data_IF_399801867366
#
_entry.id   IF_399801867366
#
_cell.length_a   1.000
_cell.length_b   1.000
_cell.length_c   1.000
_cell.angle_alpha   90.00
_cell.angle_beta   90.00
_cell.angle_gamma   90.00
#
_symmetry.space_group_name_H-M   'P 1'
#
loop_
_entity.id
_entity.type
_entity.pdbx_description
1 polymer ?
#
# COMPACT_ATOMS: atom_id res chain seq x y z
N UNK A 1 -9.28 -27.51 13.47
CA UNK A 1 -9.49 -26.98 12.43
C UNK A 1 -9.15 -25.79 11.65
N UNK A 2 -8.22 -24.99 11.00
CA UNK A 2 -8.06 -23.74 10.97
C UNK A 2 -8.44 -23.51 9.56
N UNK A 3 -9.88 -22.49 9.62
CA UNK A 3 -9.99 -22.41 8.24
C UNK A 3 -8.96 -20.83 7.56
N UNK A 4 -8.58 -21.72 6.34
CA UNK A 4 -7.96 -20.60 5.37
C UNK A 4 -8.79 -19.53 5.38
N UNK A 5 -8.38 -18.16 5.54
CA UNK A 5 -9.27 -16.96 5.17
C UNK A 5 -9.51 -16.72 4.16
N UNK A 6 -10.81 -16.54 3.28
CA UNK A 6 -11.00 -16.27 1.91
C UNK A 6 -10.39 -15.10 1.57
N UNK A 7 -9.55 -15.05 0.47
CA UNK A 7 -9.44 -13.30 0.14
C UNK A 7 -10.42 -13.33 -0.75
N UNK A 8 -11.00 -12.25 -0.68
CA UNK A 8 -12.23 -11.44 -1.45
C UNK A 8 -11.18 -11.26 -3.07
N UNK A 9 -11.41 -12.42 -4.13
CA UNK A 9 -10.51 -12.15 -5.31
C UNK A 9 -11.70 -11.42 -6.44
N UNK A 10 -12.58 -10.81 -5.85
CA UNK A 10 -13.19 -9.79 -6.81
C UNK A 10 -11.92 -9.02 -7.82
N UNK A 11 -11.14 -8.39 -7.16
CA UNK A 11 -10.11 -7.63 -8.03
C UNK A 11 -9.39 -8.30 -8.57
N UNK A 12 -9.59 -9.67 -8.83
CA UNK A 12 -8.54 -10.66 -9.50
C UNK A 12 -9.79 -11.26 -11.16
N UNK A 13 -11.25 -10.64 -10.76
CA UNK A 13 -11.75 -10.71 -11.64
C UNK A 13 -11.25 -10.32 -12.85
N UNK A 14 -11.54 -9.02 -12.81
CA UNK A 14 -10.73 -8.46 -13.96
C UNK A 14 -9.40 -8.37 -14.85
N UNK A 15 -8.82 -8.71 -14.10
CA UNK A 15 -7.51 -9.34 -14.33
C UNK A 15 -7.31 -10.96 -15.37
N UNK A 16 -8.17 -11.84 -14.57
CA UNK A 16 -8.89 -12.96 -15.36
C UNK A 16 -9.76 -12.90 -16.60
N UNK A 17 -10.25 -11.85 -16.58
CA UNK A 17 -11.40 -10.89 -17.75
C UNK A 17 -10.06 -10.81 -18.34
N UNK A 18 -9.62 -10.13 -18.93
CA UNK A 18 -8.11 -9.38 -19.56
C UNK A 18 -7.31 -10.51 -19.80
N UNK A 19 -6.78 -11.13 -18.98
CA UNK A 19 -6.10 -12.51 -19.55
C UNK A 19 -7.43 -13.34 -20.52
N UNK A 20 -8.18 -13.64 -20.09
CA UNK A 20 -8.74 -14.53 -20.77
C UNK A 20 -9.20 -13.82 -22.11
N UNK A 21 -9.60 -12.35 -22.82
CA UNK A 21 -9.68 -11.55 -23.54
C UNK A 21 -8.67 -11.59 -24.37
N UNK A 22 -7.40 -11.35 -24.04
CA UNK A 22 -5.98 -11.90 -24.30
C UNK A 22 -5.70 -12.44 -25.23
N UNK A 23 -6.13 -14.09 -24.91
CA UNK A 23 -6.31 -15.44 -24.97
C UNK A 23 -6.99 -15.26 -26.34
N UNK A 24 -8.26 -15.15 -26.24
CA UNK A 24 -9.36 -14.73 -27.49
C UNK A 24 -8.56 -14.52 -28.68
N UNK A 25 -8.48 -13.16 -28.45
CA UNK A 25 -7.77 -11.70 -29.40
C UNK A 25 -6.76 -12.30 -30.14
N UNK A 26 -5.93 -12.65 -29.52
CA UNK A 26 -4.83 -13.34 -30.13
C UNK A 26 -5.01 -13.81 -31.07
N UNK A 27 -3.98 -14.39 -32.46
CA UNK A 27 -3.98 -15.08 -33.66
C UNK A 27 -2.68 -15.98 -32.86
N UNK A 28 -2.85 -17.26 -31.98
CA UNK A 28 -1.71 -17.58 -31.56
C UNK A 28 -1.74 -19.19 -32.42
N UNK A 29 -1.20 -19.68 -33.21
CA UNK A 29 -0.95 -21.13 -33.64
C UNK A 29 -0.18 -21.69 -32.47
N UNK A 30 -0.92 -22.13 -31.89
CA UNK A 30 -1.40 -23.44 -31.00
C UNK A 30 -0.41 -24.46 -31.14
N UNK A 31 1.07 -24.22 -30.88
CA UNK A 31 1.87 -25.36 -30.28
C UNK A 31 3.16 -25.78 -31.73
N UNK A 32 3.76 -24.08 -31.55
CA UNK A 32 4.71 -23.73 -31.58
C UNK A 32 5.46 -22.63 -30.77
N UNK A 33 6.72 -22.78 -30.81
CA UNK A 33 7.38 -22.21 -29.58
C UNK A 33 7.18 -20.45 -29.97
N UNK A 34 6.88 -20.11 -31.15
CA UNK A 34 6.83 -18.62 -31.16
C UNK A 34 5.61 -18.32 -31.26
N UNK A 35 4.49 -18.84 -30.93
CA UNK A 35 3.09 -18.33 -30.48
C UNK A 35 2.61 -18.87 -29.17
N UNK A 36 3.73 -19.52 -28.78
CA UNK A 36 3.93 -19.37 -26.81
C UNK A 36 4.52 -18.00 -26.44
N UNK A 37 5.12 -17.49 -26.77
CA UNK A 37 5.83 -16.35 -27.18
C UNK A 37 5.40 -15.09 -26.85
N UNK A 38 4.39 -15.24 -28.32
CA UNK A 38 3.22 -13.81 -28.75
C UNK A 38 2.54 -14.10 -27.59
N UNK A 39 1.87 -14.98 -27.08
CA UNK A 39 0.99 -15.49 -26.41
C UNK A 39 1.90 -14.68 -24.58
N UNK A 40 2.78 -14.99 -24.34
CA UNK A 40 3.44 -14.84 -23.24
C UNK A 40 3.68 -13.18 -22.63
N UNK A 41 4.12 -12.68 -24.14
CA UNK A 41 3.96 -11.25 -23.95
C UNK A 41 2.49 -10.12 -24.35
N UNK A 42 1.81 -10.53 -25.01
CA UNK A 42 0.52 -9.95 -25.22
C UNK A 42 -0.12 -10.50 -23.67
N UNK A 43 -0.14 -11.53 -22.67
CA UNK A 43 -0.50 -11.59 -21.35
C UNK A 43 0.29 -10.56 -20.78
N UNK A 44 1.69 -10.18 -20.52
CA UNK A 44 2.62 -9.75 -19.56
C UNK A 44 2.27 -7.97 -19.71
N UNK A 45 1.88 -7.69 -21.01
CA UNK A 45 1.61 -6.31 -21.34
C UNK A 45 0.29 -6.16 -20.68
N UNK A 46 -0.65 -6.58 -20.85
CA UNK A 46 -2.43 -6.33 -20.66
C UNK A 46 -2.43 -6.43 -19.19
N UNK A 47 -1.49 -7.23 -18.25
CA UNK A 47 -1.37 -8.02 -16.67
C UNK A 47 -0.35 -6.67 -16.46
N UNK A 48 0.32 -6.20 -16.88
CA UNK A 48 0.93 -4.86 -16.60
C UNK A 48 0.18 -3.31 -16.84
N UNK A 49 -0.30 -3.30 -17.73
CA UNK A 49 -1.56 -2.13 -18.13
C UNK A 49 -2.47 -2.23 -16.63
N UNK A 50 -3.37 -3.47 -17.01
CA UNK A 50 -3.80 -3.93 -15.90
C UNK A 50 -3.77 -3.09 -14.51
N UNK A 51 -2.43 -4.07 -13.88
CA UNK A 51 -1.93 -3.75 -12.59
C UNK A 51 -2.21 -2.28 -12.77
N UNK A 52 -1.12 -1.51 -13.83
CA UNK A 52 -1.00 0.28 -13.79
C UNK A 52 -2.22 1.09 -13.76
N UNK A 53 -3.55 0.46 -13.87
CA UNK A 53 -4.83 1.12 -13.93
C UNK A 53 -5.51 0.36 -12.76
N UNK A 54 -5.62 -0.41 -12.01
CA UNK A 54 -6.15 -1.23 -10.77
C UNK A 54 -4.82 -0.60 -9.51
N UNK A 55 -3.77 -0.54 -9.33
CA UNK A 55 -2.61 0.07 -8.28
C UNK A 55 -3.28 1.90 -8.80
N UNK A 56 -3.33 2.41 -7.89
CA UNK A 56 -3.35 3.49 -7.77
C UNK A 56 -1.94 4.23 -7.93
N UNK A 57 -1.73 5.47 -7.82
CA UNK A 57 -0.23 5.91 -8.00
C UNK A 57 0.81 5.16 -6.41
N UNK A 58 0.18 4.78 -5.37
CA UNK A 58 0.24 3.80 -4.53
C UNK A 58 1.34 2.65 -4.58
N UNK A 59 1.16 2.24 -5.97
CA UNK A 59 2.04 1.13 -6.64
C UNK A 59 3.35 1.61 -7.09
N UNK A 60 4.02 2.45 -7.79
CA UNK A 60 4.86 3.18 -7.14
C UNK A 60 5.68 3.45 -5.60
N UNK A 61 4.68 3.98 -5.08
CA UNK A 61 5.31 4.34 -3.44
C UNK A 61 5.35 2.80 -2.84
N UNK A 62 4.19 2.14 -3.16
CA UNK A 62 4.60 0.43 -1.86
C UNK A 62 5.95 0.15 -2.57
N UNK A 63 6.71 -0.03 -4.38
CA UNK A 63 7.45 -0.68 -4.68
C UNK A 63 8.65 0.27 -3.72
N UNK A 64 8.63 1.47 -3.74
CA UNK A 64 9.87 2.57 -2.97
C UNK A 64 10.23 1.54 -1.34
N UNK A 65 8.67 1.81 -0.97
CA UNK A 65 9.10 0.75 0.67
C UNK A 65 9.32 -0.68 0.45
N UNK A 66 9.10 -1.25 -0.48
CA UNK A 66 8.99 -2.97 -0.83
C UNK A 66 11.15 -2.88 -1.22
N UNK A 67 11.89 -1.87 -1.59
CA UNK A 67 12.81 -1.71 -2.49
C UNK A 67 13.78 -0.98 -0.91
N UNK A 68 13.44 -0.39 -0.15
CA UNK A 68 13.67 0.09 1.19
C UNK A 68 14.00 -1.38 2.32
N UNK A 69 12.83 -1.74 2.35
CA UNK A 69 12.75 -3.03 3.30
C UNK A 69 13.79 -4.41 2.68
N UNK A 70 14.06 -4.30 1.34
CA UNK A 70 14.84 -5.47 1.20
C UNK A 70 16.31 -4.42 1.55
N UNK A 71 16.56 -3.60 1.42
CA UNK A 71 17.76 -2.64 1.53
C UNK A 71 18.24 -3.36 2.98
N UNK A 72 17.17 -2.54 3.81
CA UNK A 72 17.01 -3.01 5.46
C UNK A 72 17.42 -4.37 5.37
N UNK A 73 16.98 -5.28 5.14
CA UNK A 73 17.41 -7.20 5.53
C UNK A 73 18.39 -7.14 5.10
N UNK A 74 19.20 -6.41 3.83
CA UNK A 74 20.60 -7.06 3.68
C UNK A 74 21.66 -6.15 4.44
N UNK A 75 21.25 -5.14 5.00
CA UNK A 75 21.93 -4.26 5.70
C UNK A 75 21.70 -4.66 7.57
N UNK A 76 20.60 -5.41 7.84
CA UNK A 76 20.39 -5.78 9.33
C UNK A 76 20.29 -6.93 9.56
N UNK A 77 19.82 -8.24 8.92
CA UNK A 77 19.27 -9.06 8.81
C UNK A 77 17.75 -9.33 9.01
N UNK A 78 17.63 -10.46 9.90
CA UNK A 78 16.54 -10.79 10.35
C UNK A 78 16.65 -10.38 11.49
N UNK A 79 15.29 -8.96 12.05
CA UNK A 79 14.60 -8.26 13.24
C UNK A 79 13.83 -8.97 13.87
N UNK A 80 14.06 -9.69 14.92
CA UNK A 80 13.08 -10.45 15.86
C UNK A 80 12.83 -9.34 17.29
N UNK A 81 13.00 -7.91 17.43
CA UNK A 81 12.49 -7.36 18.72
C UNK A 81 11.12 -7.45 19.05
N UNK A 82 11.02 -7.44 20.94
CA UNK A 82 10.14 -7.61 21.28
C UNK A 82 8.87 -5.80 20.95
N UNK A 83 7.95 -6.36 21.01
CA UNK A 83 7.05 -5.21 20.56
C UNK A 83 7.11 -3.36 21.40
N UNK A 84 7.31 -3.71 22.84
CA UNK A 84 7.44 -2.42 23.50
C UNK A 84 6.57 -1.59 23.22
N UNK A 85 4.87 -2.16 23.38
CA UNK A 85 4.01 -1.48 23.32
C UNK A 85 2.72 -1.22 24.51
N UNK A 86 1.95 -0.77 24.57
CA UNK A 86 0.90 -0.74 25.86
C UNK A 86 1.85 0.23 26.58
N UNK A 87 0.66 -0.25 27.55
CA UNK A 87 1.43 0.46 29.01
C UNK A 87 0.26 1.84 29.06
N UNK A 88 0.56 2.67 30.38
CA UNK A 88 -0.21 3.79 30.58
C UNK A 88 0.28 4.71 30.32
N UNK A 89 1.37 4.95 30.27
CA UNK A 89 1.94 6.22 29.43
C UNK A 89 1.61 6.01 27.37
N UNK A 90 1.81 5.12 26.35
CA UNK A 90 1.28 5.19 25.46
C UNK A 90 -0.37 5.07 25.29
N UNK A 91 -1.01 4.32 26.41
CA UNK A 91 -2.48 4.55 26.00
C UNK A 91 -3.02 6.42 26.49
N UNK A 92 -1.86 7.28 27.35
CA UNK A 92 -2.27 8.79 27.75
C UNK A 92 -1.83 9.18 26.16
N UNK A 93 -0.43 8.97 25.81
CA UNK A 93 0.11 9.71 24.72
C UNK A 93 -1.32 9.52 22.92
N UNK A 94 -1.97 8.69 23.07
CA UNK A 94 -2.99 7.95 22.45
C UNK A 94 -3.95 8.87 22.37
N UNK A 95 -4.26 9.05 23.86
CA UNK A 95 -5.46 9.82 23.97
C UNK A 95 -5.47 11.52 23.43
N UNK A 96 -4.20 11.79 23.62
CA UNK A 96 -3.69 13.42 23.55
C UNK A 96 -3.81 13.46 22.05
N UNK A 97 -2.93 12.63 21.48
CA UNK A 97 -2.96 12.67 20.15
C UNK A 97 -3.82 12.61 19.28
N UNK A 98 -5.10 11.81 19.55
CA UNK A 98 -6.43 11.70 19.02
C UNK A 98 -7.32 13.16 19.40
N UNK A 99 -6.97 13.37 20.81
CA UNK A 99 -7.79 14.51 21.40
C UNK A 99 -7.04 15.90 20.06
N UNK A 100 -6.06 15.77 19.68
CA UNK A 100 -5.20 17.07 18.52
C UNK A 100 -5.80 17.02 17.80
N UNK A 101 -6.03 15.51 16.90
CA UNK A 101 -6.07 15.23 15.36
C UNK A 101 -7.71 15.89 15.40
N UNK A 102 -8.65 15.30 16.38
CA UNK A 102 -9.70 16.17 16.24
C UNK A 102 -10.23 17.58 16.13
N UNK A 103 -9.04 18.14 17.07
CA UNK A 103 -9.41 19.45 17.72
C UNK A 103 -9.03 20.19 16.12
N UNK A 104 -7.56 19.81 15.26
CA UNK A 104 -7.62 20.22 14.05
C UNK A 104 -8.48 20.01 13.09
N UNK A 105 -9.53 18.87 13.11
CA UNK A 105 -10.42 18.45 12.12
C UNK A 105 -11.90 19.60 12.39
N UNK A 106 -12.21 19.73 13.60
CA UNK A 106 -13.24 20.65 14.40
C UNK A 106 -12.37 21.98 13.31
N UNK A 107 -10.77 22.34 13.32
CA UNK A 107 -10.70 23.45 13.49
C UNK A 107 -9.74 24.10 12.20
N UNK A 108 -10.33 23.76 11.08
CA UNK A 108 -9.88 23.64 10.08
C UNK A 108 -9.51 22.68 8.75
N UNK A 109 -9.26 21.77 9.65
CA UNK A 109 -8.72 20.55 9.06
C UNK A 109 -7.57 19.74 9.56
N UNK A 110 -7.05 18.53 9.74
CA UNK A 110 -6.09 17.71 10.32
C UNK A 110 -4.99 18.21 9.18
N UNK A 111 -3.76 18.09 9.64
CA UNK A 111 -2.68 18.17 9.27
C UNK A 111 -1.96 16.85 8.93
N UNK A 112 -1.42 16.81 8.37
CA UNK A 112 -0.96 15.37 7.75
C UNK A 112 0.28 14.84 9.19
N UNK A 113 0.84 15.78 9.70
CA UNK A 113 1.48 14.98 11.41
C UNK A 113 0.73 14.90 12.03
N UNK A 114 -0.44 15.89 12.85
CA UNK A 114 -1.33 14.84 13.26
C UNK A 114 -2.35 13.83 13.04
N UNK A 115 -2.49 13.48 11.87
CA UNK A 115 -3.28 12.31 11.49
C UNK A 115 -1.71 11.56 11.38
N UNK A 116 -0.50 11.24 11.33
CA UNK A 116 0.63 10.37 11.33
C UNK A 116 0.68 10.17 12.64
N UNK A 117 0.68 11.12 13.28
CA UNK A 117 1.00 11.41 14.89
C UNK A 117 -0.06 10.28 16.29
N UNK A 118 -1.54 10.39 15.56
CA UNK A 118 -2.55 9.73 15.80
C UNK A 118 -2.61 8.15 16.09
N UNK A 119 -2.31 7.62 14.51
CA UNK A 119 -1.94 6.72 14.21
C UNK A 119 -1.01 5.92 14.75
N UNK A 120 0.78 6.32 15.06
CA UNK A 120 1.54 5.89 15.73
C UNK A 120 0.81 5.48 16.81
N UNK A 121 0.27 6.57 17.57
CA UNK A 121 0.49 6.55 19.17
C UNK A 121 -0.96 5.36 19.31
N UNK A 122 -2.05 5.66 18.57
CA UNK A 122 -2.69 4.20 18.93
C UNK A 122 -2.61 2.48 18.60
N UNK A 123 -1.01 2.82 17.61
CA UNK A 123 -0.57 1.30 17.42
C UNK A 123 0.21 1.28 18.81
N UNK A 124 1.02 2.17 19.24
CA UNK A 124 2.13 2.13 20.61
C UNK A 124 1.33 1.66 21.78
N UNK A 125 0.05 1.99 21.75
CA UNK A 125 -1.08 1.95 22.72
C UNK A 125 -1.16 0.24 22.99
N UNK A 126 -1.23 -0.23 21.52
CA UNK A 126 -1.87 -1.47 21.80
C UNK A 126 -0.78 -2.92 21.98
N UNK A 127 -1.47 -3.54 22.21
CA UNK A 127 -0.77 -4.86 23.45
C UNK A 127 -1.49 -6.10 22.56
N UNK A 128 -2.27 -5.95 21.77
CA UNK A 128 -2.97 -7.48 21.77
C UNK A 128 -2.13 -7.37 20.23
N UNK A 129 -1.41 -8.88 20.02
CA UNK A 129 -0.78 -8.39 17.96
C UNK A 129 -1.65 -8.52 17.03
N UNK A 130 -2.78 -8.96 17.16
CA UNK A 130 -3.44 -9.24 16.11
C UNK A 130 -4.18 -7.64 15.61
N UNK A 131 -4.45 -7.26 16.53
CA UNK A 131 -4.57 -5.60 16.43
C UNK A 131 -3.68 -4.55 16.55
N UNK A 132 -2.22 -4.67 16.90
CA UNK A 132 -0.81 -3.79 16.69
C UNK A 132 -0.84 -3.96 15.25
N UNK A 133 -0.87 -5.41 14.77
CA UNK A 133 -0.59 -5.22 13.48
C UNK A 133 -1.45 -4.77 12.64
N UNK A 134 -2.21 -4.55 12.94
CA UNK A 134 -4.04 -3.75 12.27
C UNK A 134 -3.10 -1.92 12.11
N UNK A 135 -3.13 -1.75 13.01
CA UNK A 135 -2.77 -0.30 13.56
C UNK A 135 -1.56 0.11 12.96
N UNK A 136 -0.29 -0.97 12.94
CA UNK A 136 0.77 -0.58 12.06
C UNK A 136 0.41 -0.34 10.82
N UNK A 137 -0.57 -1.13 9.95
CA UNK A 137 -0.80 -1.02 8.37
C UNK A 137 -1.55 0.19 8.38
N UNK A 138 -1.99 0.75 9.48
CA UNK A 138 -2.76 1.99 9.10
C UNK A 138 -1.73 3.06 9.56
N UNK A 139 -0.86 3.20 9.75
CA UNK A 139 0.12 3.98 9.75
C UNK A 139 0.53 3.78 8.55
N UNK A 140 1.48 2.71 8.22
CA UNK A 140 1.88 2.73 6.91
C UNK A 140 1.38 3.67 6.29
N UNK A 141 -0.14 2.97 5.87
CA UNK A 141 -1.54 3.55 5.01
C UNK A 141 -1.31 5.66 4.69
N UNK A 142 -1.46 5.66 6.37
CA UNK A 142 -1.17 7.01 5.94
C UNK A 142 0.26 7.72 5.80
N UNK A 143 1.09 7.10 6.25
CA UNK A 143 2.75 7.61 5.55
C UNK A 143 2.65 7.33 3.90
N UNK A 144 2.30 6.28 3.68
CA UNK A 144 1.98 6.47 2.12
C UNK A 144 1.10 7.30 1.42
N UNK A 145 0.05 7.51 2.11
CA UNK A 145 -0.95 8.42 1.35
C UNK A 145 -0.36 10.27 1.62
N UNK A 146 0.25 10.21 2.60
CA UNK A 146 1.07 11.47 2.73
C UNK A 146 2.61 11.37 1.50
N UNK A 147 3.30 10.64 1.37
CA UNK A 147 4.40 10.72 -0.08
C UNK A 147 3.30 10.92 -1.37
N UNK A 148 2.17 10.19 -1.69
CA UNK A 148 1.85 10.83 -2.53
C UNK A 148 0.79 12.30 -2.46
N UNK A 149 0.51 12.77 -1.42
CA UNK A 149 0.02 13.79 -1.56
C UNK A 149 1.28 14.89 -1.74
N UNK A 150 2.48 14.63 -1.53
CA UNK A 150 3.45 14.99 -1.87
C UNK A 150 3.92 15.03 -3.46
N UNK A 151 3.62 13.97 -3.94
CA UNK A 151 4.01 13.94 -5.24
C UNK A 151 3.01 14.58 -6.21
N UNK A 152 1.71 14.35 -5.88
CA UNK A 152 0.52 14.94 -6.66
C UNK A 152 0.96 16.31 -6.39
N UNK A 153 1.52 17.44 -5.62
CA UNK A 153 1.32 17.85 -5.44
C UNK A 153 2.63 19.27 -6.21
N UNK A 154 4.15 18.35 -6.13
CA UNK A 154 5.04 18.53 -6.50
C UNK A 154 4.64 18.62 -8.23
N UNK A 155 3.88 17.49 -8.66
CA UNK A 155 3.64 17.09 -10.42
C UNK A 155 2.83 18.22 -10.78
N UNK A 156 2.03 18.78 -9.78
CA UNK A 156 0.73 19.64 -10.50
C UNK A 156 1.75 21.16 -10.60
N UNK A 157 2.53 21.27 -9.84
CA UNK A 157 3.65 22.71 -9.61
C UNK A 157 4.13 22.62 -10.92
N UNK A 158 4.76 21.46 -11.30
CA UNK A 158 5.65 21.33 -12.38
C UNK A 158 5.29 21.27 -13.90
N UNK A 159 3.72 20.94 -14.10
CA UNK A 159 2.90 21.14 -15.10
C UNK A 159 2.89 22.79 -15.09
N UNK A 160 2.71 23.28 -14.20
CA UNK A 160 1.80 24.93 -13.84
C UNK A 160 2.61 25.97 -14.29
N UNK A 161 4.13 25.84 -14.48
CA UNK A 161 5.18 26.10 -14.57
C UNK A 161 5.47 26.39 -16.22
N UNK A 162 5.25 25.05 -16.36
CA UNK A 162 5.22 24.85 -18.05
C UNK A 162 4.51 25.32 -18.88
N UNK A 163 2.94 26.29 -18.45
CA UNK A 163 2.18 26.71 -19.17
C UNK A 163 2.07 28.25 -19.36
#
# INVERSE_FOLDING_TARGET
MTTRPAFDLTPLHDLTKAIATAIAETPVRLGSPEGAADLAAAVAVRAAAYAGSVLPTSGRVLGEIAAERAAQDARWGEQAHPDGTGGPVMRARATEARAACQYLADNGGPDWRSILLEEVYEALAEEEPARLRAELVQVAAVATAWIEAIDRRTNAAEVGEAK
#
